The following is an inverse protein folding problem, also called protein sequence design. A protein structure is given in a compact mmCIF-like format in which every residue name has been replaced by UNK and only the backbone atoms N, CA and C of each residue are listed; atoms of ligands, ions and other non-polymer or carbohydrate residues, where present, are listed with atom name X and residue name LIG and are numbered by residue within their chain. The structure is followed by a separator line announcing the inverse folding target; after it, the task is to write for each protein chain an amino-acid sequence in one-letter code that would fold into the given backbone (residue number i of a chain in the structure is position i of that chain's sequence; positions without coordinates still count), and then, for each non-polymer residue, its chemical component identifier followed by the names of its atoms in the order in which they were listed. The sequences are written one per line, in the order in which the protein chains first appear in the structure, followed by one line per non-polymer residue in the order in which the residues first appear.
data_IF_995934507332
#
_entry.id   IF_995934507332
#
_cell.length_a   1.000
_cell.length_b   1.000
_cell.length_c   1.000
_cell.angle_alpha   90.00
_cell.angle_beta   90.00
_cell.angle_gamma   90.00
#
_symmetry.space_group_name_H-M   'P 1'
#
loop_
_entity.id
_entity.type
_entity.pdbx_description
1 polymer ?
#
# COMPACT_ATOMS: atom_id res chain seq x y z
N UNK A 1 -3.29 8.46 -22.64
CA UNK A 1 -4.03 6.40 -23.18
C UNK A 1 -5.85 7.17 -22.06
N UNK A 2 -6.64 7.31 -23.10
CA UNK A 2 -8.44 7.66 -22.23
C UNK A 2 -8.68 6.45 -20.95
N UNK A 3 -9.51 6.92 -20.43
CA UNK A 3 -9.81 6.26 -19.05
C UNK A 3 -10.79 5.26 -19.84
N UNK A 4 -11.65 5.20 -20.98
CA UNK A 4 -12.07 3.87 -21.46
C UNK A 4 -11.48 3.06 -22.47
N UNK A 5 -10.24 3.46 -22.55
CA UNK A 5 -9.26 2.47 -23.17
C UNK A 5 -8.43 1.62 -22.18
N UNK A 6 -8.22 2.25 -20.67
CA UNK A 6 -7.71 1.63 -19.63
C UNK A 6 -8.89 0.90 -18.68
N UNK A 7 -9.63 0.70 -18.95
CA UNK A 7 -10.87 0.30 -18.56
C UNK A 7 -11.24 -1.39 -19.70
N UNK A 8 -11.04 -0.80 -21.05
CA UNK A 8 -11.29 -2.41 -22.14
C UNK A 8 -9.90 -3.12 -21.82
N UNK A 9 -8.68 -2.30 -21.68
CA UNK A 9 -7.91 -3.24 -21.80
C UNK A 9 -7.77 -4.15 -20.56
N UNK A 10 -8.06 -3.82 -19.20
CA UNK A 10 -8.67 -3.99 -17.88
C UNK A 10 -9.39 -5.44 -17.74
N UNK A 11 -11.02 -4.76 -18.21
CA UNK A 11 -11.61 -6.41 -18.84
C UNK A 11 -11.28 -6.84 -19.53
N UNK A 12 -10.19 -6.98 -20.57
CA UNK A 12 -9.56 -7.79 -21.68
C UNK A 12 -8.60 -8.63 -20.95
N UNK A 13 -7.79 -7.91 -19.92
CA UNK A 13 -6.86 -9.17 -19.14
C UNK A 13 -7.33 -10.16 -18.20
N UNK A 14 -8.78 -9.54 -17.61
CA UNK A 14 -9.77 -10.01 -16.98
C UNK A 14 -10.21 -11.23 -17.86
N UNK A 15 -10.69 -11.13 -18.55
CA UNK A 15 -10.99 -12.05 -19.47
C UNK A 15 -10.08 -13.48 -20.02
N UNK A 16 -9.09 -12.30 -20.23
CA UNK A 16 -8.06 -14.00 -20.64
C UNK A 16 -7.37 -14.28 -19.50
N UNK A 17 -7.62 -13.85 -18.21
CA UNK A 17 -6.85 -15.02 -16.79
C UNK A 17 -8.04 -15.51 -16.50
N UNK A 18 -9.44 -15.42 -16.34
CA UNK A 18 -10.69 -15.98 -16.45
C UNK A 18 -10.02 -17.68 -17.62
N UNK A 19 -10.13 -17.11 -19.15
CA UNK A 19 -9.85 -17.94 -19.81
C UNK A 19 -8.91 -18.97 -19.60
N UNK A 20 -7.50 -18.72 -19.26
CA UNK A 20 -6.28 -19.56 -19.11
C UNK A 20 -6.39 -20.15 -17.91
N UNK A 21 -7.26 -19.98 -16.93
CA UNK A 21 -7.24 -20.36 -15.84
C UNK A 21 -8.47 -21.68 -15.84
N UNK A 22 -9.66 -21.42 -16.62
CA UNK A 22 -10.83 -22.67 -17.16
C UNK A 22 -9.26 -23.60 -17.79
N UNK A 23 -8.64 -22.84 -18.78
CA UNK A 23 -8.06 -24.03 -20.08
C UNK A 23 -7.04 -24.89 -19.16
N UNK A 24 -6.56 -24.38 -17.85
CA UNK A 24 -5.91 -24.87 -16.84
C UNK A 24 -6.17 -26.43 -16.87
N UNK A 25 -7.20 -25.69 -15.75
CA UNK A 25 -7.81 -27.27 -15.71
C UNK A 25 -8.71 -28.30 -16.08
N UNK A 26 -9.20 -27.53 -17.51
CA UNK A 26 -9.11 -28.69 -18.81
C UNK A 26 -8.72 -29.17 -19.07
N UNK A 27 -7.65 -29.19 -18.92
CA UNK A 27 -6.40 -29.54 -19.71
C UNK A 27 -5.44 -30.69 -18.46
N UNK A 28 -5.63 -30.44 -17.33
CA UNK A 28 -5.14 -31.31 -16.13
C UNK A 28 -6.36 -32.20 -16.04
N UNK A 29 -7.60 -32.25 -16.54
CA UNK A 29 -8.65 -32.82 -16.39
C UNK A 29 -8.91 -34.00 -17.86
N UNK A 30 -7.82 -33.57 -18.78
CA UNK A 30 -8.22 -34.29 -20.45
C UNK A 30 -8.51 -35.35 -19.95
N UNK A 31 -7.51 -36.65 -18.94
CA UNK A 31 -8.13 -37.93 -19.28
C UNK A 31 -8.91 -38.08 -18.19
N UNK A 32 -9.96 -37.64 -17.26
CA UNK A 32 -10.71 -37.98 -16.44
C UNK A 32 -12.33 -38.55 -17.36
N UNK A 33 -12.94 -38.93 -16.63
CA UNK A 33 -14.17 -38.84 -17.30
C UNK A 33 -15.44 -38.18 -17.72
N UNK A 34 -16.03 -38.23 -18.62
CA UNK A 34 -16.22 -36.92 -19.22
C UNK A 34 -17.85 -36.27 -18.51
N UNK A 35 -17.93 -37.03 -17.26
CA UNK A 35 -18.61 -36.40 -15.89
C UNK A 35 -17.67 -35.76 -15.49
N UNK A 36 -16.80 -36.88 -14.63
CA UNK A 36 -15.92 -35.23 -14.04
C UNK A 36 -15.36 -34.35 -14.88
N UNK A 37 -15.17 -34.04 -16.42
CA UNK A 37 -15.01 -32.72 -16.80
C UNK A 37 -15.84 -32.13 -16.89
N UNK A 38 -17.21 -32.16 -17.30
CA UNK A 38 -17.97 -31.36 -17.20
C UNK A 38 -18.72 -30.91 -15.73
N UNK A 39 -18.43 -31.73 -14.29
CA UNK A 39 -18.68 -31.33 -13.16
C UNK A 39 -17.84 -30.31 -12.78
N UNK A 40 -16.49 -30.67 -13.10
CA UNK A 40 -15.56 -29.49 -13.13
C UNK A 40 -15.74 -28.37 -13.52
N UNK A 41 -16.08 -28.44 -15.10
CA UNK A 41 -16.26 -27.02 -15.65
C UNK A 41 -17.30 -26.49 -15.40
N UNK A 42 -18.83 -26.97 -15.01
CA UNK A 42 -19.76 -26.36 -14.10
C UNK A 42 -19.30 -25.71 -13.35
N UNK A 43 -18.64 -26.43 -12.03
CA UNK A 43 -18.02 -26.11 -10.72
C UNK A 43 -16.89 -24.75 -10.80
N UNK A 44 -16.16 -24.76 -12.11
CA UNK A 44 -15.22 -23.50 -12.28
C UNK A 44 -16.33 -22.36 -12.49
N UNK A 45 -17.23 -22.21 -13.19
CA UNK A 45 -17.91 -21.11 -13.76
C UNK A 45 -18.89 -20.84 -12.40
N UNK A 46 -19.72 -21.65 -12.42
CA UNK A 46 -20.06 -21.46 -10.31
C UNK A 46 -19.62 -20.43 -9.69
N UNK A 47 -18.38 -21.53 -9.20
CA UNK A 47 -17.55 -20.92 -8.30
C UNK A 47 -16.98 -19.36 -8.86
N UNK A 48 -16.66 -19.03 -9.60
CA UNK A 48 -16.33 -17.57 -10.29
C UNK A 48 -17.28 -16.89 -10.21
N UNK A 49 -18.73 -17.07 -10.79
CA UNK A 49 -20.09 -16.41 -10.80
C UNK A 49 -20.30 -15.95 -8.92
N UNK A 50 -19.86 -17.24 -8.29
CA UNK A 50 -20.53 -16.61 -7.19
C UNK A 50 -19.60 -15.79 -6.18
N UNK A 51 -18.41 -15.79 -6.36
CA UNK A 51 -17.02 -15.29 -5.57
C UNK A 51 -17.67 -13.56 -6.79
N UNK A 52 -17.91 -13.26 -7.69
CA UNK A 52 -17.79 -12.32 -8.69
C UNK A 52 -19.41 -11.82 -8.02
N UNK A 53 -20.57 -12.50 -7.93
CA UNK A 53 -22.06 -11.96 -7.30
C UNK A 53 -21.65 -11.11 -5.75
N UNK A 54 -21.14 -12.30 -5.03
CA UNK A 54 -21.03 -11.77 -3.49
C UNK A 54 -19.69 -10.32 -3.27
N UNK A 55 -18.91 -10.59 -4.15
CA UNK A 55 -18.05 -9.61 -4.05
C UNK A 55 -18.46 -8.08 -4.00
N UNK A 56 -19.55 -8.34 -5.73
CA UNK A 56 -19.93 -7.24 -5.87
C UNK A 56 -21.12 -6.68 -5.15
N UNK A 57 -21.85 -7.61 -4.40
CA UNK A 57 -22.91 -7.29 -3.59
C UNK A 57 -22.20 -6.69 -2.43
N UNK A 58 -21.11 -7.11 -1.97
CA UNK A 58 -20.38 -6.98 -0.56
C UNK A 58 -19.63 -5.55 -0.61
N UNK A 59 -19.59 -4.82 -2.04
CA UNK A 59 -18.84 -4.16 -2.55
C UNK A 59 -20.02 -2.68 -2.72
N UNK A 60 -21.02 -3.31 -3.33
CA UNK A 60 -22.15 -2.19 -3.07
C UNK A 60 -23.29 -1.88 -2.31
N UNK A 61 -23.03 -2.81 -1.01
CA UNK A 61 -23.53 -2.74 0.47
C UNK A 61 -22.44 -2.39 1.28
N UNK A 62 -20.99 -1.81 1.46
CA UNK A 62 -19.87 -1.79 2.32
C UNK A 62 -19.95 -0.95 3.38
N UNK A 63 -21.66 0.04 3.03
CA UNK A 63 -21.45 0.76 4.33
C UNK A 63 -22.54 0.51 5.62
N UNK A 64 -22.94 -0.90 4.72
CA UNK A 64 -24.46 -1.13 5.69
C UNK A 64 -23.03 -2.47 6.69
N UNK A 65 -23.58 -3.22 8.07
CA UNK A 65 -22.87 -3.85 8.60
C UNK A 65 -23.31 -5.26 8.42
N UNK A 66 -22.30 -6.26 8.62
CA UNK A 66 -21.19 -6.11 9.19
C UNK A 66 -20.14 -5.37 7.91
N UNK A 67 -20.24 -4.71 8.13
CA UNK A 67 -18.89 -3.81 7.14
C UNK A 67 -17.41 -4.73 6.85
N UNK A 68 -16.80 -5.32 8.14
CA UNK A 68 -15.53 -6.03 8.12
C UNK A 68 -15.97 -7.46 7.25
N UNK A 69 -16.77 -8.28 7.27
CA UNK A 69 -17.14 -9.26 6.70
C UNK A 69 -17.24 -8.53 4.98
N UNK A 70 -17.69 -8.18 4.66
CA UNK A 70 -17.99 -7.12 3.26
C UNK A 70 -16.59 -6.80 2.82
N UNK A 71 -16.01 -6.42 3.65
CA UNK A 71 -14.27 -6.12 3.00
C UNK A 71 -13.87 -7.11 2.69
N UNK A 72 -13.65 -7.92 3.61
CA UNK A 72 -13.00 -9.71 3.12
C UNK A 72 -13.71 -10.09 1.71
N UNK A 73 -14.97 -10.28 1.61
CA UNK A 73 -15.94 -10.88 0.29
C UNK A 73 -15.32 -10.02 -0.71
N UNK A 74 -15.53 -8.49 -0.61
CA UNK A 74 -15.05 -7.79 -1.65
C UNK A 74 -13.64 -8.37 -2.35
N UNK A 75 -12.74 -8.40 -1.53
CA UNK A 75 -10.68 -8.65 -1.65
C UNK A 75 -11.01 -9.78 -2.24
N UNK A 76 -11.90 -11.15 -2.29
CA UNK A 76 -11.73 -12.28 -2.83
C UNK A 76 -11.29 -11.98 -4.56
N UNK A 77 -11.91 -11.40 -5.29
CA UNK A 77 -11.61 -11.03 -7.05
C UNK A 77 -10.05 -10.72 -7.16
N UNK A 78 -9.79 -9.83 -6.29
CA UNK A 78 -8.27 -9.47 -6.55
C UNK A 78 -7.52 -10.77 -5.75
N UNK A 79 -7.79 -11.34 -5.04
CA UNK A 79 -7.16 -12.91 -4.71
C UNK A 79 -7.44 -13.69 -6.17
N UNK A 80 -8.08 -14.26 -6.12
CA UNK A 80 -8.63 -15.21 -7.61
C UNK A 80 -8.20 -14.44 -8.86
N UNK A 81 -7.81 -13.05 -9.12
CA UNK A 81 -7.28 -12.35 -10.37
C UNK A 81 -5.74 -12.43 -10.05
N UNK A 82 -5.42 -12.49 -9.23
CA UNK A 82 -3.67 -12.50 -8.86
C UNK A 82 -3.16 -13.90 -9.14
N UNK A 83 -3.98 -14.72 -8.80
CA UNK A 83 -3.97 -16.13 -8.67
C UNK A 83 -3.90 -16.49 -10.36
N UNK A 84 -4.63 -15.76 -11.40
CA UNK A 84 -5.52 -16.57 -12.52
C UNK A 84 -4.08 -16.01 -13.67
N UNK A 85 -3.31 -14.70 -13.32
CA UNK A 85 -2.56 -13.98 -13.84
C UNK A 85 -1.08 -14.53 -13.86
N UNK A 86 -0.78 -14.84 -12.80
CA UNK A 86 0.14 -16.17 -12.63
C UNK A 86 -0.05 -17.72 -13.83
N UNK A 87 -1.06 -17.82 -13.89
CA UNK A 87 -1.69 -19.25 -14.55
C UNK A 87 -1.21 -18.66 -15.89
N UNK A 88 -1.88 -17.19 -15.96
CA UNK A 88 -2.12 -16.51 -17.54
C UNK A 88 0.16 -16.22 -18.17
N UNK A 89 0.39 -16.17 -17.45
CA UNK A 89 1.82 -15.85 -17.57
C UNK A 89 2.49 -16.91 -18.12
N UNK A 90 2.34 -18.45 -17.56
CA UNK A 90 2.81 -19.78 -17.84
C UNK A 90 2.11 -20.06 -18.78
N UNK A 91 0.94 -19.58 -19.16
CA UNK A 91 0.31 -20.94 -20.39
C UNK A 91 0.38 -19.79 -21.88
N UNK A 92 0.34 -18.40 -21.50
CA UNK A 92 0.56 -17.50 -22.77
C UNK A 92 1.89 -17.74 -23.92
N UNK A 93 2.71 -17.76 -22.97
CA UNK A 93 4.08 -18.21 -23.76
C UNK A 93 3.86 -19.30 -24.69
N UNK A 94 3.51 -20.46 -23.83
CA UNK A 94 3.36 -22.13 -24.51
C UNK A 94 2.13 -21.52 -25.96
N UNK A 95 0.85 -20.81 -25.66
CA UNK A 95 -0.08 -20.98 -27.00
C UNK A 95 0.58 -20.13 -27.86
N UNK A 96 1.27 -19.08 -27.20
CA UNK A 96 1.77 -18.03 -28.72
C UNK A 96 2.90 -19.39 -29.50
N UNK A 97 3.77 -19.57 -28.84
CA UNK A 97 4.53 -20.68 -29.28
C UNK A 97 3.97 -21.85 -30.35
N UNK A 98 3.08 -22.38 -29.80
CA UNK A 98 1.70 -23.25 -30.12
C UNK A 98 1.57 -22.45 -31.37
N UNK A 99 0.59 -21.01 -31.84
CA UNK A 99 0.51 -20.44 -32.75
C UNK A 99 1.33 -20.29 -34.00
N UNK A 100 2.42 -20.06 -33.36
CA UNK A 100 3.75 -19.67 -34.31
C UNK A 100 3.96 -20.82 -34.64
N UNK A 101 3.88 -22.19 -34.50
CA UNK A 101 4.26 -23.58 -34.85
C UNK A 101 2.99 -23.71 -35.97
N UNK A 102 1.99 -23.64 -35.71
CA UNK A 102 0.99 -23.97 -36.05
C UNK A 102 0.90 -23.05 -37.48
N UNK A 103 1.24 -21.95 -37.24
CA UNK A 103 1.59 -21.08 -38.78
C UNK A 103 2.57 -21.72 -39.55
N UNK A 104 3.71 -21.74 -39.02
CA UNK A 104 4.59 -22.46 -39.66
C UNK A 104 4.22 -23.75 -40.14
N UNK A 105 3.94 -25.03 -39.97
CA UNK A 105 2.83 -25.94 -40.59
C UNK A 105 1.89 -25.92 -41.30
N UNK A 106 1.30 -24.73 -40.98
CA UNK A 106 0.59 -24.58 -41.94
C UNK A 106 1.03 -24.24 -43.37
N UNK A 107 2.30 -24.04 -43.60
CA UNK A 107 3.55 -23.29 -44.66
C UNK A 107 4.50 -24.17 -44.83
N UNK A 108 4.85 -25.31 -44.03
CA UNK A 108 5.47 -26.58 -44.05
C UNK A 108 5.33 -27.98 -43.68
N UNK A 109 5.43 -28.83 -44.27
CA UNK A 109 5.36 -30.08 -43.37
C UNK A 109 6.06 -30.71 -42.98
N UNK A 110 6.73 -30.64 -41.32
CA UNK A 110 7.14 -30.95 -40.56
C UNK A 110 6.50 -32.73 -40.25
N UNK A 111 6.84 -33.93 -40.20
CA UNK A 111 6.79 -34.95 -39.92
C UNK A 111 6.80 -35.42 -38.41
N UNK A 112 6.62 -35.77 -37.45
CA UNK A 112 6.73 -36.63 -36.14
C UNK A 112 6.76 -35.47 -34.87
N UNK A 113 6.19 -36.37 -33.76
CA UNK A 113 6.53 -35.94 -32.54
C UNK A 113 6.65 -36.88 -31.52
N UNK A 114 7.27 -37.31 -30.54
CA UNK A 114 7.84 -38.30 -29.91
C UNK A 114 6.58 -38.44 -28.60
N UNK A 115 6.14 -39.66 -27.96
CA UNK A 115 5.44 -39.55 -27.00
C UNK A 115 6.16 -39.71 -25.56
N UNK A 116 5.83 -38.59 -25.04
CA UNK A 116 6.34 -38.50 -23.35
C UNK A 116 5.18 -39.09 -22.44
N UNK A 117 5.27 -39.68 -21.43
CA UNK A 117 3.89 -40.25 -20.49
C UNK A 117 3.37 -39.35 -20.11
N UNK A 118 3.39 -37.85 -20.23
CA UNK A 118 3.00 -36.50 -20.15
C UNK A 118 3.23 -35.19 -21.08
N UNK A 119 1.78 -34.95 -21.65
CA UNK A 119 2.29 -33.88 -22.75
C UNK A 119 2.40 -32.69 -22.40
N UNK A 120 3.46 -31.99 -22.87
CA UNK A 120 4.34 -30.42 -22.30
C UNK A 120 3.51 -29.86 -21.75
N UNK A 121 2.10 -29.55 -22.38
CA UNK A 121 0.91 -28.92 -21.93
C UNK A 121 -0.08 -29.21 -21.03
N UNK A 122 0.15 -30.33 -20.50
CA UNK A 122 -0.21 -31.04 -18.97
C UNK A 122 1.18 -30.71 -17.94
N UNK A 123 1.83 -30.70 -18.20
CA UNK A 123 2.75 -30.34 -17.25
C UNK A 123 3.50 -28.86 -17.17
N UNK A 124 2.60 -28.27 -18.31
CA UNK A 124 2.81 -26.92 -17.70
C UNK A 124 1.64 -26.46 -16.92
N UNK A 125 0.59 -26.52 -17.43
CA UNK A 125 -1.08 -26.59 -16.66
C UNK A 125 -0.99 -27.14 -15.07
N UNK A 126 0.01 -27.88 -14.50
CA UNK A 126 -0.13 -29.01 -13.46
C UNK A 126 0.88 -27.80 -12.69
N UNK A 127 1.86 -26.76 -13.75
CA UNK A 127 3.30 -26.11 -12.77
C UNK A 127 2.40 -24.62 -12.63
N UNK A 128 1.58 -24.54 -13.79
CA UNK A 128 0.87 -23.24 -13.85
C UNK A 128 -0.07 -23.10 -12.30
N UNK A 129 -0.90 -24.21 -12.33
CA UNK A 129 -1.75 -24.27 -10.84
C UNK A 129 -1.05 -24.35 -9.74
N UNK A 130 -0.28 -25.25 -9.72
CA UNK A 130 0.56 -25.11 -8.30
C UNK A 130 1.30 -23.76 -8.45
N UNK A 131 2.19 -23.21 -8.98
CA UNK A 131 2.83 -21.63 -8.62
C UNK A 131 1.76 -20.50 -8.08
N UNK A 132 0.65 -20.71 -9.53
CA UNK A 132 -0.66 -20.08 -9.43
C UNK A 132 -1.53 -19.86 -8.04
N UNK A 133 -1.12 -21.30 -7.42
CA UNK A 133 -1.97 -21.45 -6.11
C UNK A 133 -1.04 -20.23 -4.91
N UNK A 134 -0.03 -20.09 -5.09
CA UNK A 134 1.30 -19.32 -4.12
C UNK A 134 0.37 -17.94 -3.72
N UNK A 135 -0.04 -16.85 -4.80
CA UNK A 135 -0.62 -15.80 -4.43
C UNK A 135 -1.92 -16.06 -3.94
N UNK A 136 -2.40 -17.06 -3.90
CA UNK A 136 -3.86 -17.70 -3.50
C UNK A 136 -3.53 -17.33 -1.80
N UNK A 137 -2.69 -18.39 -2.04
CA UNK A 137 -2.62 -18.72 -0.45
C UNK A 137 -1.86 -17.88 0.64
N UNK A 138 -0.91 -16.81 -0.28
CA UNK A 138 -0.27 -16.12 0.86
C UNK A 138 -1.39 -14.76 0.62
N UNK A 139 -1.74 -14.33 -0.35
CA UNK A 139 -2.89 -13.37 -0.03
C UNK A 139 -4.14 -13.64 0.96
N UNK A 140 -4.29 -14.99 1.11
CA UNK A 140 -5.31 -15.56 2.27
C UNK A 140 -4.36 -15.14 3.75
N UNK A 141 -3.65 -15.72 3.57
CA UNK A 141 -2.69 -16.07 4.40
C UNK A 141 -2.39 -14.39 5.18
N UNK A 142 -2.41 -13.48 4.32
CA UNK A 142 -2.27 -11.96 4.73
C UNK A 142 -3.18 -11.40 5.26
N UNK A 143 -4.39 -12.03 4.92
CA UNK A 143 -5.68 -11.39 5.63
C UNK A 143 -5.62 -11.86 6.87
N UNK A 144 -5.48 -13.16 6.63
CA UNK A 144 -5.60 -13.59 8.55
C UNK A 144 -4.62 -13.56 9.71
N UNK A 145 -3.25 -13.18 8.85
CA UNK A 145 -2.47 -12.72 10.09
C UNK A 145 -1.10 -11.32 9.38
N UNK A 146 -1.31 -10.82 8.24
CA UNK A 146 -0.38 -9.99 7.92
C UNK A 146 -0.67 -8.59 8.25
N UNK A 147 -1.70 -8.40 8.41
CA UNK A 147 -2.65 -7.37 8.57
C UNK A 147 -2.22 -6.30 9.37
N UNK A 148 -1.45 -7.89 10.82
CA UNK A 148 -1.25 -6.94 12.13
C UNK A 148 -0.09 -7.32 12.51
N UNK A 149 0.97 -7.89 11.64
CA UNK A 149 2.35 -8.56 11.93
C UNK A 149 3.14 -7.39 11.77
N UNK A 150 3.06 -6.44 12.56
CA UNK A 150 3.87 -5.05 13.37
C UNK A 150 5.49 -5.60 12.80
N UNK A 151 6.29 -4.96 11.90
CA UNK A 151 7.43 -4.78 11.65
C UNK A 151 8.07 -3.38 12.14
N UNK A 152 9.18 -3.46 13.36
CA UNK A 152 10.31 -2.40 13.60
C UNK A 152 11.31 -2.60 11.90
N UNK A 153 11.17 -1.47 11.65
CA UNK A 153 12.45 -1.14 10.96
C UNK A 153 13.61 -0.27 11.28
N UNK A 154 14.78 -0.59 11.50
CA UNK A 154 16.02 0.99 11.93
C UNK A 154 16.48 1.02 10.41
N UNK A 155 16.52 2.69 10.31
CA UNK A 155 17.80 3.30 9.89
C UNK A 155 18.56 4.08 10.14
N UNK A 156 19.78 3.81 9.99
CA UNK A 156 20.80 4.80 10.26
C UNK A 156 21.46 5.96 8.99
N UNK A 157 21.12 7.46 9.43
CA UNK A 157 20.76 8.19 8.18
C UNK A 157 22.17 9.30 8.60
N UNK A 158 23.05 9.37 7.91
CA UNK A 158 24.08 10.53 7.69
C UNK A 158 23.85 11.84 6.97
N UNK A 159 24.54 12.91 8.14
CA UNK A 159 24.26 14.14 7.62
C UNK A 159 25.06 15.30 7.89
N UNK A 160 25.99 15.90 6.93
CA UNK A 160 26.85 16.94 7.22
C UNK A 160 26.67 17.75 7.89
N UNK A 161 25.34 18.28 7.64
CA UNK A 161 24.85 19.47 8.39
C UNK A 161 24.29 19.14 9.91
N UNK A 162 23.94 18.03 10.44
CA UNK A 162 23.18 17.65 11.69
C UNK A 162 23.92 18.68 12.38
N UNK A 163 22.95 19.16 13.32
CA UNK A 163 23.80 19.92 14.61
C UNK A 163 24.55 19.02 15.55
N UNK A 164 25.24 19.24 16.99
CA UNK A 164 26.07 18.14 17.44
C UNK A 164 25.03 17.43 18.61
N UNK A 165 23.97 18.38 18.93
CA UNK A 165 23.58 17.94 19.40
C UNK A 165 22.42 16.86 19.55
N UNK A 166 22.15 16.58 18.06
CA UNK A 166 21.21 15.66 17.54
C UNK A 166 21.90 14.43 17.22
N UNK A 167 23.03 14.42 17.10
CA UNK A 167 24.01 12.74 16.88
C UNK A 167 23.43 12.09 17.88
N UNK A 168 22.86 11.06 17.37
CA UNK A 168 21.99 9.80 17.88
C UNK A 168 21.11 9.81 18.51
N UNK A 169 20.05 11.06 18.00
CA UNK A 169 18.69 11.60 17.80
C UNK A 169 17.72 10.69 17.10
N UNK A 170 16.53 9.92 17.76
CA UNK A 170 16.17 8.73 17.42
C UNK A 170 14.40 9.60 17.11
N UNK A 171 14.05 9.33 15.76
CA UNK A 171 13.04 9.78 15.03
C UNK A 171 12.42 8.63 14.76
N UNK A 172 10.92 8.20 15.17
CA UNK A 172 10.12 7.31 14.90
C UNK A 172 8.96 7.91 13.73
N UNK A 173 8.75 7.00 12.48
CA UNK A 173 7.28 7.05 12.29
C UNK A 173 6.73 6.12 11.42
N UNK A 174 5.18 6.70 12.01
CA UNK A 174 4.51 5.62 11.29
C UNK A 174 3.19 6.47 10.30
N UNK A 175 2.95 5.71 9.89
CA UNK A 175 1.65 6.00 8.52
C UNK A 175 0.31 5.62 8.27
N UNK A 176 -0.57 6.01 7.79
CA UNK A 176 -1.28 5.03 7.43
C UNK A 176 -2.18 4.36 8.50
N UNK A 177 -2.13 4.93 8.93
CA UNK A 177 -3.11 3.87 10.13
C UNK A 177 -4.43 3.48 9.84
N UNK A 178 -5.15 4.27 9.20
CA UNK A 178 -6.88 3.73 8.59
C UNK A 178 -7.16 3.52 9.59
N UNK A 179 -7.75 3.70 10.44
CA UNK A 179 -8.02 3.01 11.51
C UNK A 179 -9.72 2.41 12.05
N UNK A 180 -10.51 2.87 10.52
CA UNK A 180 -12.10 2.39 10.38
C UNK A 180 -11.70 0.91 9.99
N UNK A 181 -10.18 0.40 9.67
CA UNK A 181 -10.28 -0.99 8.92
C UNK A 181 -9.89 -1.84 9.93
N UNK A 182 -9.41 -1.42 11.73
CA UNK A 182 -9.45 -2.40 12.29
C UNK A 182 -10.74 -2.71 13.06
N UNK A 183 -11.07 -4.15 13.01
CA UNK A 183 -12.13 -4.99 13.95
C UNK A 183 -12.14 -4.93 15.78
N UNK A 184 -11.09 -4.44 16.00
CA UNK A 184 -11.02 -4.37 17.66
C UNK A 184 -10.25 -3.10 17.71
N UNK A 185 -9.86 -2.96 19.16
CA UNK A 185 -8.46 -2.03 19.49
C UNK A 185 -7.68 -2.67 19.58
N UNK A 186 -7.60 -4.37 19.93
CA UNK A 186 -6.13 -4.95 20.26
C UNK A 186 -4.58 -4.64 19.63
N UNK A 187 -5.43 -4.50 17.90
CA UNK A 187 -3.96 -4.61 17.49
C UNK A 187 -3.01 -3.13 17.65
N UNK A 188 -3.95 -2.14 17.63
CA UNK A 188 -3.51 -0.62 17.91
C UNK A 188 -2.82 -0.60 18.83
N UNK A 189 -3.22 -1.21 20.50
CA UNK A 189 -2.82 -1.53 21.62
C UNK A 189 -1.38 -2.13 21.54
N UNK A 190 -1.76 -2.82 20.56
CA UNK A 190 -0.22 -4.11 20.60
C UNK A 190 0.76 -2.98 19.13
N UNK A 191 0.48 -2.09 18.84
CA UNK A 191 1.53 -1.52 17.89
C UNK A 191 1.75 0.08 18.67
N UNK A 192 1.04 0.31 19.82
CA UNK A 192 1.32 1.58 20.97
C UNK A 192 2.55 1.01 21.46
N UNK A 193 2.49 -0.31 22.11
CA UNK A 193 3.46 -0.94 23.10
C UNK A 193 4.86 -1.00 22.00
N UNK A 194 4.50 -1.41 20.98
CA UNK A 194 5.89 -1.44 20.26
C UNK A 194 6.29 -0.32 19.72
N UNK A 195 5.86 1.06 19.56
CA UNK A 195 5.90 2.54 18.97
C UNK A 195 7.33 2.20 20.83
N UNK A 196 6.44 2.29 21.55
CA UNK A 196 6.66 2.94 23.00
C UNK A 196 8.06 2.18 23.42
N UNK A 197 8.34 0.94 22.90
CA UNK A 197 8.88 0.56 23.11
C UNK A 197 10.72 0.74 22.20
N UNK A 198 10.29 1.33 21.54
CA UNK A 198 11.75 2.45 20.66
C UNK A 198 12.63 3.40 21.34
N UNK A 199 11.73 3.93 22.31
CA UNK A 199 11.76 4.92 23.18
C UNK A 199 12.77 6.03 22.31
N UNK A 200 11.78 6.53 21.15
CA UNK A 200 12.19 7.67 20.33
C UNK A 200 11.74 9.12 21.48
N UNK A 201 12.97 9.83 20.64
CA UNK A 201 13.40 11.33 20.94
C UNK A 201 11.64 12.10 20.46
N UNK A 202 11.19 11.62 19.11
CA UNK A 202 10.34 12.63 18.36
C UNK A 202 9.98 11.73 17.65
N UNK A 203 8.39 11.61 17.26
CA UNK A 203 7.49 10.45 16.97
C UNK A 203 6.56 11.69 15.28
N UNK A 204 6.55 10.60 14.58
CA UNK A 204 5.62 11.43 13.47
C UNK A 204 4.43 10.68 13.05
N UNK A 205 3.71 11.18 12.52
CA UNK A 205 2.37 10.15 11.95
C UNK A 205 2.29 11.16 10.68
N UNK A 206 2.43 10.75 9.50
CA UNK A 206 2.26 11.01 7.94
C UNK A 206 1.54 10.88 7.05
N UNK A 207 0.20 11.03 8.02
CA UNK A 207 -1.11 11.05 6.89
C UNK A 207 -2.14 9.70 6.95
N UNK A 208 -3.03 9.89 6.71
CA UNK A 208 -4.10 8.53 6.21
C UNK A 208 -4.30 8.23 8.05
N UNK A 209 -4.74 8.85 8.69
CA UNK A 209 -5.16 8.41 9.75
C UNK A 209 -6.79 7.94 10.25
N UNK A 210 -7.64 8.35 9.28
CA UNK A 210 -8.64 7.68 8.80
C UNK A 210 -8.78 7.23 7.78
N UNK A 211 -9.91 6.30 7.09
CA UNK A 211 -10.01 6.31 5.76
C UNK A 211 -11.10 7.04 5.13
N UNK A 212 -11.83 7.48 5.72
CA UNK A 212 -12.54 8.28 5.18
C UNK A 212 -13.55 9.49 6.12
N UNK A 213 -13.72 9.48 7.52
CA UNK A 213 -14.28 9.77 8.32
C UNK A 213 -14.09 10.26 9.53
N UNK A 214 -13.97 11.39 10.24
CA UNK A 214 -13.26 11.99 11.37
C UNK A 214 -14.34 10.53 12.72
N UNK A 215 -15.25 10.23 12.42
CA UNK A 215 -15.64 8.46 13.80
C UNK A 215 -14.70 7.50 14.09
N UNK A 216 -14.21 7.14 12.48
CA UNK A 216 -13.07 6.01 12.57
C UNK A 216 -12.12 5.98 13.42
N UNK A 217 -11.53 7.11 14.21
CA UNK A 217 -10.69 7.29 15.09
C UNK A 217 -11.27 7.25 16.24
N UNK A 218 -12.28 7.44 16.46
CA UNK A 218 -13.25 8.06 17.76
C UNK A 218 -12.71 6.80 19.16
N UNK A 219 -13.03 5.03 18.67
CA UNK A 219 -12.74 4.51 19.64
C UNK A 219 -11.06 3.81 19.93
N UNK A 220 -10.60 4.87 19.07
CA UNK A 220 -9.13 4.55 19.28
C UNK A 220 -8.46 5.43 20.00
N UNK A 221 -8.97 6.50 20.18
CA UNK A 221 -8.18 7.53 20.74
C UNK A 221 -7.31 7.37 22.07
N UNK A 222 -7.99 6.68 22.73
CA UNK A 222 -7.28 6.64 24.04
C UNK A 222 -5.76 5.67 23.59
N UNK A 223 -6.03 4.70 23.00
CA UNK A 223 -5.13 3.90 22.92
C UNK A 223 -3.75 4.57 21.94
N UNK A 224 -3.85 5.81 20.89
CA UNK A 224 -3.26 6.44 20.62
C UNK A 224 -2.52 7.74 21.13
N UNK A 225 -3.21 7.72 22.43
CA UNK A 225 -2.70 9.13 23.41
C UNK A 225 -1.77 8.26 24.34
N UNK A 226 -1.74 6.98 23.92
CA UNK A 226 -0.57 6.94 25.09
C UNK A 226 0.61 6.65 24.40
N UNK A 227 0.89 7.24 23.60
CA UNK A 227 2.20 6.28 22.34
C UNK A 227 3.02 7.78 23.24
N UNK A 228 4.20 7.48 23.84
CA UNK A 228 5.30 8.31 24.30
C UNK A 228 6.49 8.87 23.33
N UNK A 229 6.52 10.21 23.94
CA UNK A 229 7.89 10.84 23.21
C UNK A 229 7.85 11.86 24.10
N UNK A 230 9.33 12.35 24.17
CA UNK A 230 9.48 13.20 24.84
C UNK A 230 9.37 14.60 24.44
N UNK A 231 9.20 14.89 22.93
CA UNK A 231 9.44 15.91 22.35
C UNK A 231 7.52 16.14 21.36
N UNK A 232 6.75 16.69 21.43
CA UNK A 232 5.59 16.79 20.48
C UNK A 232 5.44 16.34 19.44
N UNK A 233 4.18 15.19 19.40
CA UNK A 233 3.93 14.20 18.41
C UNK A 233 3.60 14.76 17.14
N UNK A 234 4.02 14.93 16.32
CA UNK A 234 3.65 15.88 15.22
C UNK A 234 3.14 14.93 13.91
N UNK A 235 2.04 15.24 13.17
CA UNK A 235 1.33 14.67 11.98
C UNK A 235 0.60 15.61 11.14
N UNK A 236 0.62 15.70 9.42
CA UNK A 236 -0.11 15.65 9.01
C UNK A 236 -1.05 14.98 8.56
N UNK A 237 -2.03 15.67 7.08
CA UNK A 237 -3.11 15.07 7.02
C UNK A 237 -3.00 14.21 5.54
N UNK A 238 -3.35 13.17 5.56
CA UNK A 238 -2.92 12.45 3.77
C UNK A 238 -4.47 12.85 3.33
N UNK A 239 -4.44 12.08 2.18
CA UNK A 239 -5.04 12.18 1.31
C UNK A 239 -6.98 11.32 1.62
N UNK A 240 -6.65 10.22 2.45
CA UNK A 240 -7.89 10.06 2.87
C UNK A 240 -8.60 10.71 4.13
N UNK A 241 -8.37 11.61 5.20
CA UNK A 241 -8.25 12.60 5.94
C UNK A 241 -9.16 13.64 5.35
N UNK A 242 -8.73 14.16 4.32
CA UNK A 242 -10.19 14.98 3.67
C UNK A 242 -11.74 14.38 3.41
N UNK A 243 -11.81 13.33 3.25
CA UNK A 243 -13.61 12.92 3.05
C UNK A 243 -13.65 12.70 1.89
N UNK A 244 -12.25 12.89 0.53
CA UNK A 244 -12.90 13.19 -0.73
C UNK A 244 -13.64 11.98 -1.21
N UNK A 245 -13.47 10.36 -0.39
CA UNK A 245 -13.84 9.46 -1.07
C UNK A 245 -15.19 8.63 -0.54
N UNK A 246 -16.12 9.92 -0.08
CA UNK A 246 -17.36 9.26 0.33
C UNK A 246 -18.23 10.60 0.12
N UNK A 247 -19.17 10.28 -0.19
CA UNK A 247 -20.55 11.41 -0.31
C UNK A 247 -20.89 12.11 0.93
N UNK A 248 -21.20 13.14 0.84
CA UNK A 248 -21.69 14.06 2.13
C UNK A 248 -23.11 14.36 1.59
N UNK A 249 -23.84 14.96 2.30
CA UNK A 249 -25.14 15.54 2.51
C UNK A 249 -24.87 16.86 1.90
N UNK A 250 -24.17 17.35 2.36
CA UNK A 250 -23.80 18.54 1.98
C UNK A 250 -21.76 19.04 1.87
N UNK A 251 -21.98 20.28 1.36
CA UNK A 251 -20.66 20.67 1.89
C UNK A 251 -20.49 21.24 3.25
N UNK A 252 -20.84 21.90 4.15
CA UNK A 252 -20.88 21.44 5.37
C UNK A 252 -20.99 20.86 6.11
N UNK A 253 -21.04 19.69 6.14
CA UNK A 253 -21.03 18.01 6.72
C UNK A 253 -19.61 17.90 6.20
N UNK A 254 -19.27 17.67 5.05
CA UNK A 254 -18.15 17.37 4.85
C UNK A 254 -16.73 18.56 5.44
N UNK A 255 -17.13 20.13 5.87
CA UNK A 255 -15.98 20.42 6.51
C UNK A 255 -16.32 20.39 8.15
N UNK A 256 -17.28 19.75 8.39
CA UNK A 256 -17.43 19.74 9.91
C UNK A 256 -16.57 18.18 10.04
N UNK A 257 -16.94 17.83 9.21
CA UNK A 257 -15.84 15.93 9.49
C UNK A 257 -14.59 16.62 9.25
N UNK A 258 -14.03 17.52 8.79
CA UNK A 258 -12.48 17.21 8.73
C UNK A 258 -12.48 18.34 10.24
N UNK A 259 -12.98 19.10 10.06
CA UNK A 259 -12.66 20.13 11.63
C UNK A 259 -12.88 18.94 12.89
N UNK A 260 -13.80 17.86 12.85
CA UNK A 260 -13.49 16.40 13.99
C UNK A 260 -12.54 16.25 13.92
N UNK A 261 -12.05 15.90 12.88
CA UNK A 261 -10.83 14.94 12.48
C UNK A 261 -9.43 15.97 13.27
N UNK A 262 -9.13 17.24 12.68
CA UNK A 262 -8.28 18.02 13.08
C UNK A 262 -8.21 17.80 14.75
N UNK A 263 -10.27 18.16 15.93
CA UNK A 263 -9.85 18.29 16.88
C UNK A 263 -9.77 16.77 17.89
N UNK A 264 -9.84 15.56 16.57
CA UNK A 264 -9.12 14.53 17.31
C UNK A 264 -7.79 14.36 17.30
N UNK A 265 -7.42 14.66 16.44
CA UNK A 265 -5.29 14.65 16.28
C UNK A 265 -4.88 15.61 17.67
N UNK A 266 -6.11 16.47 18.14
CA UNK A 266 -5.86 17.52 19.21
C UNK A 266 -6.02 16.94 20.90
N UNK A 267 -7.25 15.94 20.76
CA UNK A 267 -7.77 14.93 21.78
C UNK A 267 -6.37 14.06 21.98
N UNK A 268 -6.07 13.09 20.57
CA UNK A 268 -5.15 12.21 20.86
C UNK A 268 -3.64 12.55 21.63
N UNK A 269 -3.49 14.13 21.66
CA UNK A 269 -2.59 14.93 21.81
C UNK A 269 -1.28 15.46 20.95
N UNK A 270 -1.71 15.05 19.81
CA UNK A 270 -1.31 15.26 18.34
C UNK A 270 -0.75 16.54 18.05
N UNK A 271 0.45 17.19 17.41
CA UNK A 271 0.55 18.67 16.99
C UNK A 271 0.49 18.47 15.72
N UNK A 272 -0.83 18.74 14.72
CA UNK A 272 -1.37 18.87 13.54
C UNK A 272 -0.76 19.98 12.93
N UNK A 273 0.16 20.01 11.86
CA UNK A 273 0.66 20.65 10.34
C UNK A 273 0.08 21.00 9.43
N UNK A 274 -0.23 21.97 9.51
CA UNK A 274 -1.30 22.30 7.93
C UNK A 274 -0.46 23.35 7.22
N UNK A 275 0.18 23.30 6.41
CA UNK A 275 1.40 23.84 5.87
C UNK A 275 2.33 25.09 6.87
N UNK A 276 2.47 24.20 8.20
CA UNK A 276 3.28 25.04 8.64
C UNK A 276 4.69 24.15 9.12
N UNK A 277 5.50 24.96 9.69
CA UNK A 277 6.72 24.93 10.98
C UNK A 277 7.22 24.66 12.04
N UNK A 278 7.52 23.80 12.77
CA UNK A 278 8.05 24.15 13.95
C UNK A 278 9.50 23.81 14.28
N UNK A 279 10.34 24.39 14.81
CA UNK A 279 11.94 24.40 15.64
C UNK A 279 11.79 23.25 17.22
N UNK A 280 12.84 22.44 16.74
CA UNK A 280 13.29 21.75 17.88
C UNK A 280 14.18 21.84 18.35
N UNK A 281 14.81 23.12 19.52
CA UNK A 281 16.26 23.27 19.76
C UNK A 281 16.17 22.43 20.95
N UNK A 282 17.55 22.02 21.09
CA UNK A 282 18.50 21.21 21.92
C UNK A 282 19.84 21.55 22.51
N UNK A 283 20.23 22.42 23.37
CA UNK A 283 21.49 22.76 24.11
C UNK A 283 21.61 23.79 22.91
N UNK A 284 21.02 24.32 22.67
CA UNK A 284 21.31 25.90 21.79
C UNK A 284 21.37 25.82 20.40
N UNK A 285 21.00 24.41 19.96
CA UNK A 285 21.27 24.27 18.47
C UNK A 285 19.75 23.75 18.02
N UNK A 286 19.56 23.90 16.65
CA UNK A 286 18.13 23.72 16.22
C UNK A 286 18.10 22.98 15.02
N UNK A 287 16.85 22.43 14.86
CA UNK A 287 16.11 21.64 13.38
C UNK A 287 14.78 22.14 13.39
N UNK A 288 14.18 21.79 12.11
CA UNK A 288 13.05 22.22 11.91
C UNK A 288 12.12 21.07 11.41
N UNK A 289 11.36 21.02 12.01
CA UNK A 289 10.01 19.82 11.37
C UNK A 289 8.83 20.75 10.45
N UNK A 290 9.11 20.54 9.45
CA UNK A 290 7.66 20.99 8.49
C UNK A 290 6.96 20.34 8.06
N UNK A 291 5.44 20.49 8.34
CA UNK A 291 4.27 19.84 7.47
C UNK A 291 3.62 20.29 6.60
N UNK A 292 3.37 19.40 5.48
CA UNK A 292 2.18 20.05 4.58
C UNK A 292 1.09 19.28 4.74
N UNK A 293 0.06 20.17 3.92
CA UNK A 293 -1.03 19.56 3.82
C UNK A 293 -0.91 18.27 2.75
N UNK A 294 -1.94 17.41 2.15
CA UNK A 294 -1.43 16.64 1.76
C UNK A 294 -1.64 16.92 -0.14
N UNK A 295 -0.38 16.67 -1.11
CA UNK A 295 -0.07 17.07 -2.13
C UNK A 295 0.38 15.62 -2.97
N UNK A 296 -0.76 15.16 -3.70
CA UNK A 296 -0.39 14.16 -4.69
C UNK A 296 0.09 14.96 -6.06
N UNK A 297 0.70 14.26 -7.10
CA UNK A 297 1.57 14.68 -8.43
C UNK A 297 0.18 14.15 -9.37
N UNK A 298 0.04 12.86 -8.99
CA UNK A 298 -0.91 12.21 -9.36
C UNK A 298 -2.36 12.89 -10.08
N UNK A 299 -3.24 12.90 -11.33
CA UNK A 299 -4.47 13.68 -11.22
C UNK A 299 -5.57 13.35 -10.13
N UNK A 300 -5.30 12.23 -9.98
CA UNK A 300 -6.77 11.97 -8.80
C UNK A 300 -6.30 12.27 -7.28
N UNK A 301 -5.21 13.15 -7.20
CA UNK A 301 -4.98 13.22 -5.78
C UNK A 301 -5.81 14.56 -5.54
N UNK A 302 -6.01 14.99 -4.75
CA UNK A 302 -6.03 16.52 -4.45
C UNK A 302 -4.62 17.02 -3.79
N UNK A 303 -4.52 18.98 -4.53
CA UNK A 303 -3.32 19.39 -4.34
C UNK A 303 -3.46 20.44 -3.11
N UNK A 304 -3.62 19.95 -2.07
CA UNK A 304 -3.92 21.23 -0.55
C UNK A 304 -2.40 21.78 -0.17
N UNK A 305 -1.68 21.28 0.12
CA UNK A 305 -0.38 21.36 0.31
C UNK A 305 0.39 23.00 -0.42
N UNK A 306 1.18 23.59 0.57
CA UNK A 306 1.55 24.65 0.42
C UNK A 306 2.92 24.43 0.76
N UNK A 307 4.33 23.60 0.20
CA UNK A 307 5.39 23.85 1.01
C UNK A 307 6.39 24.94 0.65
N UNK A 308 6.09 26.27 0.09
CA UNK A 308 6.42 27.38 0.42
C UNK A 308 6.02 28.36 1.69
N UNK A 309 4.57 28.12 1.91
CA UNK A 309 4.70 28.55 3.04
C UNK A 309 5.08 27.95 4.41
N UNK A 310 4.83 26.42 4.22
CA UNK A 310 5.66 25.52 5.33
C UNK A 310 7.40 26.13 5.50
N UNK A 311 8.05 26.31 4.33
CA UNK A 311 9.56 26.51 4.60
C UNK A 311 9.65 27.71 4.78
N UNK A 312 8.66 28.76 4.68
CA UNK A 312 9.28 30.64 4.68
C UNK A 312 9.99 31.02 5.86
N UNK A 313 9.48 30.17 6.88
CA UNK A 313 10.07 30.57 8.42
C UNK A 313 11.16 29.76 9.37
N UNK A 314 11.60 28.72 8.40
CA UNK A 314 12.38 27.34 8.80
C UNK A 314 13.86 27.92 8.66
N UNK A 315 14.19 29.19 8.08
CA UNK A 315 15.82 29.62 7.39
C UNK A 315 16.56 29.39 8.53
N UNK A 316 16.19 29.39 10.10
CA UNK A 316 16.99 29.58 10.97
C UNK A 316 17.81 28.34 11.94
N UNK A 317 17.54 27.13 11.15
CA UNK A 317 17.29 25.29 11.30
C UNK A 317 18.71 25.19 10.02
N UNK A 318 19.54 24.69 10.03
CA UNK A 318 20.83 24.29 9.38
C UNK A 318 20.26 22.37 9.28
N UNK A 319 19.28 22.33 9.73
CA UNK A 319 18.64 20.71 9.23
C UNK A 319 17.20 20.79 9.15
N UNK A 320 16.23 20.45 8.49
CA UNK A 320 14.86 20.47 8.05
C UNK A 320 14.46 19.20 7.63
N UNK A 321 13.42 18.55 8.37
CA UNK A 321 12.23 17.29 8.38
C UNK A 321 11.37 17.44 7.75
N UNK A 322 10.91 17.15 6.75
CA UNK A 322 9.64 17.21 6.30
C UNK A 322 8.89 16.46 6.07
N UNK A 323 7.58 16.53 6.34
CA UNK A 323 6.00 16.10 6.39
C UNK A 323 5.13 15.77 5.21
N UNK A 324 5.53 15.06 4.59
CA UNK A 324 4.43 15.24 3.16
C UNK A 324 4.05 13.10 2.84
N UNK A 325 2.75 13.68 2.88
CA UNK A 325 2.25 12.34 2.94
C UNK A 325 2.68 11.48 1.27
N UNK A 326 1.80 12.39 0.36
CA UNK A 326 2.29 11.21 -0.89
C UNK A 326 3.93 11.70 -1.32
N UNK A 327 4.74 10.56 -1.73
CA UNK A 327 5.79 10.08 -1.73
C UNK A 327 6.07 11.15 -3.37
N UNK A 328 5.11 11.50 -4.47
CA UNK A 328 5.51 11.89 -5.43
C UNK A 328 5.49 13.84 -5.44
N UNK A 329 4.80 13.99 -4.20
CA UNK A 329 5.40 15.75 -3.75
C UNK A 329 7.16 16.18 -4.07
N UNK A 330 7.79 14.83 -3.23
CA UNK A 330 9.14 14.67 -3.38
C UNK A 330 9.89 15.17 -4.91
N UNK A 331 9.54 14.47 -5.71
CA UNK A 331 10.04 14.77 -7.24
C UNK A 331 9.56 15.37 -8.01
N UNK A 332 8.08 16.08 -7.34
CA UNK A 332 7.67 17.19 -8.05
C UNK A 332 7.81 18.59 -7.82
N UNK A 333 7.89 19.01 -6.56
CA UNK A 333 8.41 20.21 -5.66
C UNK A 333 9.24 20.08 -4.59
N UNK A 334 9.90 19.36 -3.79
CA UNK A 334 10.52 19.15 -2.86
C UNK A 334 12.05 19.59 -3.59
N UNK A 335 12.55 18.49 -4.68
CA UNK A 335 13.69 19.08 -5.02
C UNK A 335 14.15 20.07 -5.23
N UNK A 336 13.16 20.49 -5.32
CA UNK A 336 13.70 22.71 -5.84
C UNK A 336 14.29 23.28 -4.10
N UNK A 337 14.05 22.54 -3.38
CA UNK A 337 14.42 23.09 -1.45
C UNK A 337 15.75 22.44 -1.50
N UNK A 338 16.80 22.77 -1.56
CA UNK A 338 17.72 21.86 -1.75
C UNK A 338 18.04 21.85 0.09
N UNK A 339 18.07 22.46 1.12
CA UNK A 339 18.09 22.87 2.33
C UNK A 339 16.90 22.05 2.95
N UNK A 340 16.18 21.14 2.41
CA UNK A 340 15.23 20.00 2.98
C UNK A 340 16.41 18.55 3.17
N UNK A 341 16.68 18.12 4.08
CA UNK A 341 17.31 16.81 3.84
C UNK A 341 16.53 15.84 4.84
N UNK A 342 16.01 15.80 5.32
CA UNK A 342 14.95 14.75 4.97
C UNK A 342 13.53 14.58 4.85
N UNK A 343 12.64 13.94 3.83
CA UNK A 343 11.50 13.90 3.36
C UNK A 343 11.01 12.55 3.80
N UNK A 344 10.06 12.73 5.24
CA UNK A 344 9.23 11.15 5.41
C UNK A 344 7.67 11.34 4.79
N UNK A 345 7.45 10.04 3.93
CA UNK A 345 6.30 9.64 3.51
C UNK A 345 5.56 8.54 3.79
N UNK A 346 4.10 8.19 3.50
CA UNK A 346 3.37 7.24 3.37
C UNK A 346 2.67 7.03 2.20
N UNK A 347 1.18 6.44 2.31
CA UNK A 347 0.47 6.53 1.13
C UNK A 347 0.21 5.22 -0.02
N UNK A 348 1.43 4.33 -0.07
CA UNK A 348 1.83 4.02 -0.96
C UNK A 348 1.10 2.62 -0.29
N UNK A 349 1.62 2.11 1.04
CA UNK A 349 1.19 1.09 1.04
C UNK A 349 1.98 -0.52 0.92
N UNK A 350 3.11 -0.13 -0.56
CA UNK A 350 3.58 -1.24 -1.02
C UNK A 350 2.32 -1.87 -2.21
N UNK A 351 1.09 -1.34 -2.08
CA UNK A 351 0.13 -1.94 -2.53
C UNK A 351 -0.77 -3.14 -1.81
N UNK A 352 0.46 -3.11 -0.35
CA UNK A 352 -0.54 -4.00 0.76
C UNK A 352 0.22 -5.52 0.19
N UNK A 353 0.95 -5.45 -1.25
CA UNK A 353 0.89 -7.15 -1.92
C UNK A 353 2.30 -7.38 -2.53
N UNK A 354 3.11 -7.67 -2.63
CA UNK A 354 4.52 -7.70 -3.15
C UNK A 354 5.39 -8.94 -2.57
N UNK A 355 6.59 -8.54 -3.19
CA UNK A 355 8.02 -9.43 -2.66
C UNK A 355 8.96 -8.56 -2.47
N UNK A 356 9.58 -8.54 -1.39
CA UNK A 356 10.26 -8.20 -0.57
C UNK A 356 11.84 -8.75 0.00
N UNK A 357 12.08 -9.42 -0.34
CA UNK A 357 13.36 -10.05 -0.51
C UNK A 357 14.96 -9.31 -0.43
N UNK A 358 15.83 -9.91 0.58
CA UNK A 358 17.12 -8.83 0.58
C UNK A 358 17.66 -8.60 -0.99
N UNK A 359 18.07 -7.38 -1.79
CA UNK A 359 18.41 -7.37 -2.75
C UNK A 359 16.91 -7.44 -4.35
N UNK A 360 16.08 -7.66 -3.79
CA UNK A 360 14.64 -7.90 -4.76
C UNK A 360 13.39 -7.00 -4.29
N UNK A 361 12.59 -6.00 -4.42
CA UNK A 361 11.92 -5.62 -4.00
C UNK A 361 10.63 -5.47 -5.34
N UNK A 362 9.63 -5.94 -5.35
CA UNK A 362 8.63 -5.98 -6.71
C UNK A 362 7.15 -5.90 -5.85
N UNK A 363 6.75 -4.86 -6.33
CA UNK A 363 5.00 -4.37 -6.12
C UNK A 363 4.10 -4.11 -7.32
N UNK A 364 3.25 -4.19 -7.97
CA UNK A 364 2.65 -3.51 -8.51
C UNK A 364 2.57 -1.88 -8.34
N UNK A 365 2.69 -1.30 -7.18
CA UNK A 365 2.69 -0.10 -6.98
C UNK A 365 3.81 0.57 -7.43
N UNK A 366 4.86 0.04 -7.98
CA UNK A 366 6.46 0.33 -8.64
C UNK A 366 5.88 0.91 -10.26
N UNK A 367 4.58 0.42 -10.61
CA UNK A 367 4.24 0.90 -12.03
C UNK A 367 3.32 2.30 -11.94
N UNK A 368 3.09 2.76 -10.64
CA UNK A 368 2.39 4.01 -10.68
C UNK A 368 3.42 5.33 -9.71
N UNK A 369 4.06 4.63 -9.47
CA UNK A 369 4.91 5.35 -8.43
C UNK A 369 6.27 4.40 -8.36
N UNK A 370 7.30 5.63 -8.82
CA UNK A 370 8.53 5.81 -8.88
C UNK A 370 9.82 5.27 -7.63
N UNK A 371 9.18 6.10 -6.55
CA UNK A 371 9.41 6.26 -5.09
C UNK A 371 8.30 6.09 -4.31
N UNK A 372 8.49 4.46 -3.76
CA UNK A 372 7.88 3.45 -3.62
C UNK A 372 7.46 2.27 -1.90
N UNK A 373 8.51 2.21 -1.23
CA UNK A 373 8.95 1.56 -0.15
C UNK A 373 10.37 1.45 0.34
N UNK A 374 10.62 2.01 1.10
CA UNK A 374 12.14 2.86 1.78
C UNK A 374 12.64 4.29 1.60
N UNK A 375 13.96 3.78 1.86
CA UNK A 375 15.11 4.56 1.43
C UNK A 375 15.16 4.87 -0.17
N UNK A 376 14.69 6.51 -0.01
CA UNK A 376 15.86 7.09 -2.09
C UNK A 376 16.47 7.99 -1.35
N UNK A 377 17.53 8.91 -2.30
CA UNK A 377 18.68 9.53 -2.01
C UNK A 377 18.54 10.16 -3.25
N UNK A 378 18.29 12.17 -3.46
CA UNK A 378 18.78 12.75 -4.85
C UNK A 378 19.54 13.27 -3.86
N UNK A 379 20.92 13.78 -4.51
CA UNK A 379 22.07 14.84 -4.03
C UNK A 379 21.94 14.34 -2.73
N UNK A 380 22.11 15.81 -1.84
CA UNK A 380 21.88 15.45 0.01
C UNK A 380 21.16 15.00 0.55
N UNK A 381 19.55 15.28 -0.28
CA UNK A 381 18.25 14.97 0.15
C UNK A 381 17.75 13.53 0.64
N UNK A 382 17.10 13.34 1.34
CA UNK A 382 16.51 11.75 1.76
C UNK A 382 15.24 11.54 1.48
N UNK A 383 14.65 10.71 0.81
CA UNK A 383 13.10 10.25 0.85
C UNK A 383 12.71 8.63 1.61
N UNK A 384 12.10 8.61 2.96
CA UNK A 384 11.90 7.74 3.24
C UNK A 384 9.88 7.49 2.78
N UNK A 385 9.91 6.48 2.26
CA UNK A 385 8.12 6.09 2.01
C UNK A 385 8.28 5.10 3.23
N UNK A 386 7.41 5.25 3.93
CA UNK A 386 6.76 4.28 5.31
C UNK A 386 5.99 3.35 4.45
N UNK A 387 5.56 2.00 4.19
CA UNK A 387 4.58 1.07 4.03
C UNK A 387 3.01 0.98 4.86
N UNK A 388 2.90 2.13 5.71
CA UNK A 388 2.03 2.26 6.73
C UNK A 388 1.96 1.17 7.81
N UNK A 389 0.84 1.51 8.96
CA UNK A 389 0.55 0.70 9.85
C UNK A 389 -0.11 -0.24 9.73
N UNK A 390 -1.78 0.68 9.28
CA UNK A 390 -3.18 -0.23 8.82
C UNK A 390 -3.16 -0.86 7.56
N UNK A 391 -4.38 -0.86 7.26
CA UNK A 391 -4.81 -1.28 5.98
C UNK A 391 -5.69 -1.13 5.25
N UNK A 392 -6.28 -0.53 3.74
CA UNK A 392 -7.39 -0.19 3.03
C UNK A 392 -7.72 -1.22 2.20
N UNK A 393 -8.65 -1.32 1.88
CA UNK A 393 -9.67 -1.93 0.93
C UNK A 393 -9.47 -3.69 0.95
N UNK A 394 -7.80 -4.32 0.49
CA UNK A 394 -8.18 -5.30 1.08
C UNK A 394 -7.72 -5.59 2.65
N UNK A 395 -7.79 -6.09 3.38
CA UNK A 395 -7.96 -6.48 4.56
C UNK A 395 -6.54 -7.40 5.02
N UNK A 396 -5.14 -7.33 4.08
CA UNK A 396 -3.69 -8.35 4.41
C UNK A 396 -2.91 -7.72 3.93
N UNK A 397 -1.95 -7.58 4.69
CA UNK A 397 -0.41 -7.47 4.06
C UNK A 397 0.24 -9.01 3.53
N UNK A 398 1.35 -8.95 2.32
CA UNK A 398 2.01 -9.90 2.17
C UNK A 398 3.46 -9.17 1.40
N UNK A 399 4.61 -9.33 2.03
CA UNK A 399 5.58 -8.68 1.75
C UNK A 399 5.98 -7.39 2.37
N UNK A 400 5.10 -6.60 1.94
CA UNK A 400 4.94 -5.46 2.36
C UNK A 400 4.40 -5.48 3.63
N UNK A 401 4.77 -5.68 4.93
CA UNK A 401 4.00 -5.47 6.43
C UNK A 401 3.93 -4.42 6.97
N UNK A 402 2.92 -4.36 8.04
CA UNK A 402 2.60 -3.04 8.65
C UNK A 402 4.37 -2.63 9.16
N UNK A 403 4.54 -1.15 9.40
CA UNK A 403 5.84 -0.89 9.70
C UNK A 403 5.75 0.47 10.34
N UNK A 404 6.58 0.13 11.71
CA UNK A 404 7.51 1.21 12.28
C UNK A 404 8.66 1.34 12.18
N UNK A 405 8.87 2.62 11.79
CA UNK A 405 10.34 3.00 11.13
C UNK A 405 10.87 4.11 12.26
N UNK A 406 12.27 3.76 12.83
CA UNK A 406 13.10 4.18 13.33
C UNK A 406 14.32 4.77 12.71
N UNK A 407 14.28 6.08 12.65
CA UNK A 407 15.75 7.07 12.06
C UNK A 407 16.32 7.46 13.39
N UNK A 408 17.90 7.00 13.50
CA UNK A 408 19.26 7.60 13.60
C UNK A 408 19.52 8.20 13.17
N UNK A 409 19.77 9.74 13.85
CA UNK A 409 20.50 10.57 13.03
C UNK A 409 21.68 10.74 13.49
N UNK A 410 22.81 10.49 12.57
CA UNK A 410 24.21 10.95 12.89
C UNK A 410 24.80 12.20 11.83
N UNK A 411 25.70 12.59 12.84
CA UNK A 411 26.52 13.58 12.05
C UNK A 411 27.83 12.87 11.16
N UNK A 412 27.37 13.04 9.81
CA UNK A 412 28.57 12.75 9.17
C UNK A 412 29.99 12.92 9.02
#
# INVERSE_FOLDING_TARGET
MSRLLITLLFLALFVLAEWYGFQAIRTVLQHASPGTRRAAAIGYWVLTATVWALATWAMMTRHTSPAPFKTYLGSLPVIFLATKLVVLVFLLPEDLYRMGLLAVRSVMQPSGTSAGLISRSEFLSRLALVVGSLPFISLVWGMAKGATDYQVKRVTLRFPNLPASFHGFKILQISDLHTGSFQSKEPLQRAVRMINAQNADLVFMTGDLVNNVATEVEEHIEALSQIKSELPIFSILGNHDYGDYVEWESPEAKRANLQRLMDNHAKIGWRLLLDEHHQIERNGEKIAVLGVQNWGAQMRFPKYGNLAQAHAGSHGAPFKILLSHDPSHWDAQVVNYPDIDLTLSGHTHGMQFGVNLPGFKWSPVQYAYKEWAGLYQRGKQYLYVNTGLGFLGYPGRVGFLPEITVFELQRA
#
